data_IF_641932783090
#
_entry.id   IF_641932783090
#
_cell.length_a   1.000
_cell.length_b   1.000
_cell.length_c   1.000
_cell.angle_alpha   90.00
_cell.angle_beta   90.00
_cell.angle_gamma   90.00
#
_symmetry.space_group_name_H-M   'P 1'
#
loop_
_entity.id
_entity.type
_entity.pdbx_description
1 polymer ?
#
# COMPACT_ATOMS: atom_id res chain seq x y z
N UNK A 1 14.31 -26.38 -14.40
CA UNK A 1 14.92 -26.99 -15.91
C UNK A 1 13.86 -26.43 -16.94
N UNK A 2 14.17 -25.57 -17.60
CA UNK A 2 12.91 -25.20 -18.99
C UNK A 2 13.25 -25.75 -20.29
N UNK A 3 12.79 -26.95 -20.74
CA UNK A 3 12.39 -27.36 -21.44
C UNK A 3 11.86 -27.22 -22.81
N UNK A 4 12.78 -26.45 -23.99
CA UNK A 4 12.51 -26.06 -25.11
C UNK A 4 12.17 -27.04 -26.54
N UNK A 5 10.98 -26.47 -26.80
CA UNK A 5 10.73 -27.34 -28.27
C UNK A 5 12.12 -27.85 -29.06
N UNK A 6 12.88 -27.65 -29.19
CA UNK A 6 14.46 -27.78 -29.88
C UNK A 6 15.00 -28.79 -29.33
N UNK A 7 14.75 -28.64 -28.06
CA UNK A 7 15.40 -30.04 -27.18
C UNK A 7 14.86 -31.41 -27.09
N UNK A 8 13.89 -31.05 -27.64
CA UNK A 8 13.27 -32.51 -27.46
C UNK A 8 13.31 -33.00 -29.11
N UNK A 9 13.27 -32.15 -29.99
CA UNK A 9 13.61 -32.61 -31.78
C UNK A 9 14.77 -32.87 -31.35
N UNK A 10 16.03 -32.42 -31.31
CA UNK A 10 17.60 -33.16 -30.90
C UNK A 10 17.12 -34.36 -29.79
N UNK A 11 16.39 -34.97 -29.11
CA UNK A 11 16.17 -36.22 -28.45
C UNK A 11 15.79 -37.30 -29.48
N UNK A 12 14.48 -36.46 -30.30
CA UNK A 12 14.14 -37.26 -31.08
C UNK A 12 15.30 -37.69 -32.58
N UNK A 13 16.24 -37.05 -33.14
CA UNK A 13 17.04 -36.47 -33.88
C UNK A 13 18.40 -37.68 -33.28
N UNK A 14 18.71 -37.82 -32.08
CA UNK A 14 19.20 -38.71 -31.33
C UNK A 14 19.23 -40.05 -31.02
N UNK A 15 17.42 -40.10 -31.21
CA UNK A 15 16.70 -41.51 -31.44
C UNK A 15 16.48 -41.93 -29.47
N UNK A 16 16.53 -41.11 -28.64
CA UNK A 16 16.56 -41.30 -27.38
C UNK A 16 15.09 -41.05 -26.71
N UNK A 17 14.07 -40.46 -27.89
CA UNK A 17 12.68 -40.85 -27.76
C UNK A 17 12.49 -40.65 -29.08
N UNK A 18 10.91 -41.04 -29.69
CA UNK A 18 10.06 -41.56 -30.59
C UNK A 18 9.37 -40.29 -30.60
N UNK A 19 9.03 -39.88 -32.14
CA UNK A 19 8.24 -38.48 -32.06
C UNK A 19 7.02 -38.39 -31.81
N UNK A 20 6.52 -39.62 -31.93
CA UNK A 20 5.43 -39.49 -30.84
C UNK A 20 5.23 -39.54 -29.29
N UNK A 21 6.43 -39.81 -28.76
CA UNK A 21 6.57 -39.26 -27.56
C UNK A 21 6.67 -38.20 -27.28
N UNK A 22 7.52 -37.41 -28.58
CA UNK A 22 7.93 -35.59 -28.23
C UNK A 22 6.51 -35.40 -28.35
N UNK A 23 5.59 -35.87 -28.63
CA UNK A 23 4.87 -34.96 -28.92
C UNK A 23 3.78 -35.39 -27.53
N UNK A 24 3.42 -36.66 -27.16
CA UNK A 24 2.76 -36.60 -26.22
C UNK A 24 3.78 -35.56 -24.96
N UNK A 25 4.48 -35.85 -24.58
CA UNK A 25 5.26 -35.02 -23.84
C UNK A 25 5.20 -33.43 -23.52
N UNK A 26 4.92 -33.21 -25.24
CA UNK A 26 5.09 -31.46 -25.07
C UNK A 26 3.57 -31.15 -24.95
N UNK A 27 2.63 -32.18 -25.26
CA UNK A 27 1.07 -31.95 -24.67
C UNK A 27 0.73 -31.85 -23.55
N UNK A 28 1.62 -32.90 -23.05
CA UNK A 28 1.80 -32.87 -21.21
C UNK A 28 2.27 -31.69 -20.37
N UNK A 29 3.52 -31.36 -20.72
CA UNK A 29 4.08 -30.13 -20.35
C UNK A 29 3.04 -29.10 -20.44
N UNK A 30 2.77 -28.64 -21.57
CA UNK A 30 1.81 -27.65 -21.96
C UNK A 30 0.35 -27.19 -21.00
N UNK A 31 0.07 -28.65 -20.30
CA UNK A 31 -0.88 -28.89 -19.61
C UNK A 31 -0.41 -28.50 -17.90
N UNK A 32 0.62 -28.64 -17.63
CA UNK A 32 1.39 -28.46 -16.62
C UNK A 32 1.45 -26.70 -16.09
N UNK A 33 0.48 -26.33 -15.15
CA UNK A 33 0.16 -24.72 -14.32
C UNK A 33 1.94 -24.28 -14.76
N UNK A 34 1.97 -23.29 -15.24
CA UNK A 34 3.46 -22.63 -15.86
C UNK A 34 3.98 -22.43 -14.34
N UNK A 35 5.15 -23.35 -14.13
CA UNK A 35 5.84 -23.52 -13.02
C UNK A 35 6.70 -22.30 -12.74
N UNK A 36 6.21 -21.56 -11.87
CA UNK A 36 7.18 -20.90 -11.27
C UNK A 36 7.44 -18.96 -11.81
N UNK A 37 7.04 -17.79 -10.72
CA UNK A 37 7.50 -16.18 -11.19
C UNK A 37 8.40 -15.95 -12.39
N UNK A 38 8.17 -15.90 -13.17
CA UNK A 38 9.60 -15.41 -14.20
C UNK A 38 9.63 -14.07 -13.74
N UNK A 39 10.94 -13.79 -13.56
CA UNK A 39 11.28 -12.52 -13.55
C UNK A 39 11.09 -11.68 -14.85
N UNK A 40 9.90 -11.43 -15.26
CA UNK A 40 9.55 -10.48 -16.43
C UNK A 40 9.87 -9.38 -16.48
N UNK A 41 10.21 -8.42 -17.56
CA UNK A 41 10.71 -7.01 -17.59
C UNK A 41 9.30 -6.25 -17.65
N UNK A 42 8.64 -6.76 -18.27
CA UNK A 42 7.48 -6.29 -17.68
C UNK A 42 6.60 -5.73 -16.26
N UNK A 43 7.13 -6.86 -16.02
CA UNK A 43 6.30 -7.05 -14.28
C UNK A 43 6.93 -5.89 -13.52
N UNK A 44 8.99 -5.67 -13.76
CA UNK A 44 9.47 -4.68 -13.30
C UNK A 44 8.89 -3.87 -13.61
N UNK A 45 8.75 -2.97 -14.77
CA UNK A 45 8.19 -1.90 -15.56
C UNK A 45 6.94 -1.77 -14.71
N UNK A 46 5.98 -2.22 -14.32
CA UNK A 46 4.51 -2.27 -13.82
C UNK A 46 4.90 -1.74 -12.05
N UNK A 47 6.22 -2.72 -11.45
CA UNK A 47 6.36 -1.93 -10.28
C UNK A 47 7.17 -1.13 -10.13
N UNK A 48 7.95 -0.33 -11.05
CA UNK A 48 8.70 0.43 -11.11
C UNK A 48 7.49 1.81 -11.14
N UNK A 49 6.97 1.69 -12.45
CA UNK A 49 6.36 3.01 -12.83
C UNK A 49 4.82 3.15 -11.42
N UNK A 50 4.30 2.20 -10.64
CA UNK A 50 3.14 2.22 -9.70
C UNK A 50 4.67 2.78 -8.62
N UNK A 51 5.46 2.39 -8.20
CA UNK A 51 6.52 3.07 -7.45
C UNK A 51 6.85 4.71 -7.82
N UNK A 52 7.09 4.91 -8.84
CA UNK A 52 6.82 6.58 -9.33
C UNK A 52 5.74 7.28 -8.89
N UNK A 53 4.57 6.39 -9.55
CA UNK A 53 3.63 7.05 -8.94
C UNK A 53 3.26 7.42 -7.74
N UNK A 54 3.56 6.64 -7.03
CA UNK A 54 3.34 7.27 -5.45
C UNK A 54 4.28 7.98 -5.32
N UNK A 55 5.81 8.22 -5.63
CA UNK A 55 6.75 8.55 -5.36
C UNK A 55 6.59 10.22 -5.45
N UNK A 56 5.81 10.18 -7.23
CA UNK A 56 5.19 12.03 -7.27
C UNK A 56 4.34 12.22 -6.38
N UNK A 57 3.01 11.72 -6.24
CA UNK A 57 2.09 11.71 -5.11
C UNK A 57 2.57 12.65 -4.44
N UNK A 58 3.50 11.26 -3.47
CA UNK A 58 3.96 12.04 -1.95
C UNK A 58 4.63 12.98 -2.09
N UNK A 59 5.50 13.41 -2.94
CA UNK A 59 6.16 15.06 -3.28
C UNK A 59 5.14 16.25 -3.76
N UNK A 60 4.59 15.42 -4.90
CA UNK A 60 3.60 16.60 -4.82
C UNK A 60 2.15 17.13 -3.97
N UNK A 61 2.07 16.10 -3.06
CA UNK A 61 0.82 16.52 -2.04
C UNK A 61 1.92 17.21 -0.66
N UNK A 62 3.07 17.11 -0.23
CA UNK A 62 3.99 17.77 0.47
C UNK A 62 3.97 19.08 0.17
N UNK A 63 4.33 19.42 -1.17
CA UNK A 63 4.60 20.94 -1.33
C UNK A 63 2.82 21.27 -2.02
N UNK A 64 1.80 20.62 -2.15
CA UNK A 64 0.78 21.11 -2.41
C UNK A 64 0.17 21.31 -1.56
N UNK A 65 0.10 20.71 0.17
CA UNK A 65 -0.75 21.46 1.13
C UNK A 65 -1.41 22.56 1.44
N UNK A 66 0.18 23.89 1.33
CA UNK A 66 -0.02 24.86 1.58
C UNK A 66 -1.36 25.64 0.44
N UNK A 67 -0.72 25.20 -0.60
CA UNK A 67 -1.52 25.61 -1.92
C UNK A 67 -2.83 25.24 -2.14
N UNK A 68 -3.16 24.36 -1.83
CA UNK A 68 -4.64 23.31 -2.47
C UNK A 68 -5.89 23.71 -1.34
N UNK A 69 -5.54 24.24 -0.54
CA UNK A 69 -6.48 23.56 1.00
C UNK A 69 -7.39 22.63 1.23
N UNK A 70 -8.16 22.25 2.14
CA UNK A 70 -8.76 21.17 1.83
C UNK A 70 -9.90 20.33 0.67
N UNK A 71 -10.65 21.55 0.04
CA UNK A 71 -11.14 21.07 -1.22
C UNK A 71 -10.31 20.86 -1.98
N UNK A 72 -9.06 21.57 -2.56
CA UNK A 72 -8.34 20.91 -3.48
C UNK A 72 -7.56 19.38 -3.41
N UNK A 73 -7.34 19.17 -2.05
CA UNK A 73 -7.02 17.64 -1.60
C UNK A 73 -8.14 17.06 -1.84
N UNK A 74 -9.69 17.18 -1.71
CA UNK A 74 -10.46 16.54 -1.98
C UNK A 74 -10.54 16.49 -3.28
N UNK A 75 -10.38 17.16 -4.63
CA UNK A 75 -10.52 17.09 -5.62
C UNK A 75 -10.08 16.06 -6.45
N UNK A 76 -8.71 16.69 -6.58
CA UNK A 76 -7.47 16.03 -6.45
C UNK A 76 -7.42 14.59 -6.27
N UNK A 77 -8.13 14.46 -5.09
CA UNK A 77 -7.91 13.18 -4.42
C UNK A 77 -8.80 11.87 -5.11
N UNK A 78 -10.25 12.52 -5.44
CA UNK A 78 -11.20 12.12 -6.42
C UNK A 78 -10.85 11.68 -7.66
N UNK A 79 -10.45 12.29 -8.27
CA UNK A 79 -9.65 12.72 -9.89
C UNK A 79 -9.10 11.38 -9.67
N UNK A 80 -8.23 11.45 -8.62
CA UNK A 80 -6.65 10.35 -8.95
C UNK A 80 -7.89 8.61 -8.57
N UNK A 81 -8.38 8.64 -7.73
CA UNK A 81 -9.79 7.58 -7.74
C UNK A 81 -10.18 7.28 -8.54
N UNK A 82 -10.58 8.19 -9.72
CA UNK A 82 -11.42 7.64 -10.69
C UNK A 82 -10.38 7.05 -11.35
N UNK A 83 -9.65 7.75 -12.09
CA UNK A 83 -8.55 7.73 -12.92
C UNK A 83 -8.10 5.82 -12.34
N UNK A 84 -7.69 5.96 -10.99
CA UNK A 84 -7.10 4.43 -10.69
C UNK A 84 -8.21 3.45 -11.32
N UNK A 85 -9.24 3.68 -10.55
CA UNK A 85 -10.44 2.45 -10.88
C UNK A 85 -10.94 2.63 -12.20
N UNK A 86 -11.06 3.67 -13.35
CA UNK A 86 -10.77 3.31 -14.36
C UNK A 86 -9.95 2.53 -15.58
N UNK A 87 -8.41 2.55 -14.82
CA UNK A 87 -7.32 1.76 -15.24
C UNK A 87 -7.92 0.53 -14.69
N UNK A 88 -7.83 0.48 -13.83
CA UNK A 88 -8.12 -1.26 -13.10
C UNK A 88 -9.32 -1.97 -13.37
N UNK A 89 -9.83 -1.41 -14.02
CA UNK A 89 -11.31 -1.91 -14.97
C UNK A 89 -10.65 -2.72 -16.33
N UNK A 90 -9.82 -1.34 -16.98
CA UNK A 90 -9.28 -1.66 -18.19
C UNK A 90 -8.57 -2.97 -18.03
N UNK A 91 -7.86 -2.93 -17.05
CA UNK A 91 -6.59 -3.82 -16.99
C UNK A 91 -7.11 -5.11 -16.62
N UNK A 92 -8.25 -5.22 -15.61
CA UNK A 92 -9.14 -6.25 -15.62
C UNK A 92 -9.65 -6.96 -16.97
N UNK A 93 -10.40 -6.00 -17.76
CA UNK A 93 -11.05 -6.49 -18.72
C UNK A 93 -9.76 -7.22 -19.65
N UNK A 94 -8.47 -6.79 -19.79
CA UNK A 94 -7.28 -7.30 -20.69
C UNK A 94 -7.06 -8.58 -19.97
N UNK A 95 -7.46 -9.10 -18.78
CA UNK A 95 -6.84 -10.25 -18.44
C UNK A 95 -5.06 -9.54 -17.48
N UNK A 96 -4.77 -8.35 -17.52
CA UNK A 96 -3.86 -8.02 -16.57
C UNK A 96 -4.00 -7.87 -14.99
N UNK A 97 -3.99 -9.21 -14.25
CA UNK A 97 -4.21 -8.88 -12.99
C UNK A 97 -3.51 -8.17 -12.53
N UNK A 98 -1.98 -8.23 -12.19
CA UNK A 98 -1.01 -7.64 -11.31
C UNK A 98 -1.50 -5.76 -11.75
N UNK A 99 -1.28 -5.68 -12.98
CA UNK A 99 -1.71 -4.28 -13.15
C UNK A 99 -2.96 -3.36 -12.15
N UNK A 100 -3.79 -4.47 -12.32
CA UNK A 100 -5.28 -4.17 -12.22
C UNK A 100 -4.91 -4.26 -10.57
N UNK A 101 -4.41 -4.94 -9.96
CA UNK A 101 -3.76 -5.34 -8.91
C UNK A 101 -3.33 -3.94 -8.06
N UNK A 102 -2.52 -3.30 -8.94
CA UNK A 102 -1.64 -2.20 -8.35
C UNK A 102 -2.34 -0.83 -8.41
N UNK A 103 -3.29 -0.83 -9.57
CA UNK A 103 -4.47 0.44 -9.53
C UNK A 103 -5.28 0.12 -7.87
N UNK A 104 -5.72 -1.14 -8.09
CA UNK A 104 -6.80 -1.64 -6.90
C UNK A 104 -5.68 -1.10 -5.47
N UNK A 105 -4.54 -1.41 -5.47
CA UNK A 105 -3.84 -0.76 -4.03
C UNK A 105 -4.01 0.87 -3.72
N UNK A 106 -3.44 1.23 -5.66
CA UNK A 106 -3.07 3.08 -5.19
C UNK A 106 -4.77 3.82 -4.86
N UNK A 107 -5.72 3.01 -5.22
CA UNK A 107 -6.92 3.44 -5.14
C UNK A 107 -7.44 3.67 -3.56
N UNK A 108 -7.22 2.08 -3.40
CA UNK A 108 -7.22 2.29 -1.49
C UNK A 108 -6.72 3.05 -0.92
N UNK A 109 -5.22 3.36 -0.95
CA UNK A 109 -4.26 4.18 -0.24
C UNK A 109 -5.12 5.71 -0.44
N UNK A 110 -5.48 6.14 -1.48
CA UNK A 110 -6.00 7.40 -1.64
C UNK A 110 -7.50 7.90 -1.13
N UNK A 111 -8.17 6.86 0.08
CA UNK A 111 -9.04 7.00 0.22
C UNK A 111 -9.06 7.26 1.92
N UNK A 112 -7.99 7.84 2.51
CA UNK A 112 -7.63 8.15 3.74
C UNK A 112 -7.37 9.40 3.38
N UNK A 113 -6.25 9.68 2.47
CA UNK A 113 -6.19 10.85 1.94
C UNK A 113 -7.50 11.28 1.75
N UNK A 114 -8.76 11.57 1.21
CA UNK A 114 -9.88 12.00 0.69
C UNK A 114 -10.56 12.44 1.78
N UNK A 115 -10.61 11.11 2.88
CA UNK A 115 -11.27 11.77 4.09
C UNK A 115 -10.61 12.83 4.86
N UNK A 116 -9.12 13.25 4.53
CA UNK A 116 -8.63 14.40 5.34
C UNK A 116 -8.66 15.87 4.67
N UNK A 117 -8.51 14.98 3.08
CA UNK A 117 -8.99 16.64 2.45
C UNK A 117 -10.25 17.05 3.03
N UNK A 118 -11.26 16.40 2.79
CA UNK A 118 -12.67 16.63 3.71
C UNK A 118 -13.05 16.94 5.21
N UNK A 119 -11.70 16.23 6.12
CA UNK A 119 -11.75 16.98 7.37
C UNK A 119 -11.13 18.53 7.13
N UNK A 120 -10.44 18.72 6.14
CA UNK A 120 -9.49 19.76 6.56
C UNK A 120 -10.17 20.81 5.72
N UNK A 121 -11.44 20.32 4.82
CA UNK A 121 -12.22 21.52 3.93
C UNK A 121 -13.70 21.99 5.03
N UNK A 122 -14.26 20.98 5.87
CA UNK A 122 -15.16 20.94 6.75
C UNK A 122 -14.33 21.89 7.90
N UNK A 123 -13.37 22.39 7.82
CA UNK A 123 -12.69 23.16 9.07
C UNK A 123 -12.71 22.24 10.37
N UNK A 124 -12.91 20.86 10.71
CA UNK A 124 -12.22 20.34 11.60
C UNK A 124 -10.86 20.09 12.10
N UNK A 125 -10.55 20.47 11.81
CA UNK A 125 -8.55 20.47 12.18
C UNK A 125 -8.97 21.68 12.36
N UNK A 126 -8.64 21.98 13.63
CA UNK A 126 -8.18 23.02 14.53
C UNK A 126 -7.28 24.03 13.70
N UNK A 127 -7.17 25.19 13.46
CA UNK A 127 -6.48 26.46 13.11
C UNK A 127 -6.00 27.38 14.48
N UNK A 128 -4.70 27.07 14.53
CA UNK A 128 -4.00 27.69 15.53
C UNK A 128 -3.79 27.37 16.95
N UNK A 129 -3.18 26.44 17.12
CA UNK A 129 -2.74 26.42 18.21
C UNK A 129 -1.81 25.57 19.00
N UNK A 130 -0.50 25.36 18.68
CA UNK A 130 0.16 24.00 20.15
C UNK A 130 0.07 22.66 19.10
N UNK A 131 0.65 22.17 19.20
CA UNK A 131 0.84 21.05 18.04
C UNK A 131 1.14 19.64 19.51
N UNK A 132 1.27 20.74 20.59
CA UNK A 132 1.44 20.09 22.07
C UNK A 132 0.31 19.88 23.09
N UNK A 133 -0.90 20.17 22.87
CA UNK A 133 -2.14 20.30 23.52
C UNK A 133 -3.47 19.05 23.22
N UNK A 134 -3.74 18.94 21.85
CA UNK A 134 -4.27 18.42 21.29
C UNK A 134 -4.17 16.98 20.83
N UNK A 135 -3.62 15.77 21.94
CA UNK A 135 -3.36 14.64 21.49
C UNK A 135 -5.07 14.07 21.77
N UNK A 136 -5.69 14.26 22.64
CA UNK A 136 -7.00 13.48 22.12
C UNK A 136 -7.75 13.35 21.10
N UNK A 137 -8.00 14.60 20.38
CA UNK A 137 -8.90 14.90 19.58
C UNK A 137 -8.17 14.53 17.95
N UNK A 138 -6.30 14.58 18.45
CA UNK A 138 -5.77 14.33 16.80
C UNK A 138 -6.22 12.83 16.79
N UNK A 139 -6.16 11.66 17.54
CA UNK A 139 -6.65 10.49 17.35
C UNK A 139 -7.78 10.05 16.43
N UNK A 140 -8.45 10.93 16.76
CA UNK A 140 -10.09 10.67 16.35
C UNK A 140 -10.50 10.76 15.16
N UNK A 141 -9.52 11.78 14.31
CA UNK A 141 -9.76 12.68 13.40
C UNK A 141 -7.98 11.29 12.11
N UNK A 142 -7.38 10.58 13.22
CA UNK A 142 -6.73 9.84 12.59
C UNK A 142 -7.44 8.18 11.94
N UNK A 143 -8.21 7.79 13.38
CA UNK A 143 -8.67 6.63 13.10
C UNK A 143 -10.24 6.67 12.29
N UNK A 144 -10.79 7.89 11.95
CA UNK A 144 -11.86 8.06 10.52
C UNK A 144 -10.73 7.72 9.63
N UNK A 145 -9.52 7.72 9.17
CA UNK A 145 -8.94 7.80 7.71
C UNK A 145 -8.37 6.54 7.44
N UNK A 146 -8.23 5.95 9.22
CA UNK A 146 -8.07 4.53 8.94
C UNK A 146 -9.14 3.39 8.51
N UNK A 147 -10.14 3.79 9.50
CA UNK A 147 -11.00 2.95 9.41
C UNK A 147 -11.74 3.07 7.94
N UNK A 148 -11.79 4.01 6.99
CA UNK A 148 -11.93 4.62 5.48
C UNK A 148 -11.08 3.62 4.96
N UNK A 149 -9.97 3.62 4.92
CA UNK A 149 -9.00 2.93 4.48
C UNK A 149 -9.43 1.40 4.19
N UNK A 150 -9.59 1.03 5.36
CA UNK A 150 -9.80 -0.01 5.94
C UNK A 150 -10.83 -0.95 5.05
N UNK A 151 -12.22 -0.23 5.13
CA UNK A 151 -13.46 -0.33 4.59
C UNK A 151 -13.45 -0.17 3.58
N UNK A 152 -12.64 0.46 2.62
CA UNK A 152 -12.46 0.62 1.28
C UNK A 152 -11.50 -0.78 0.99
N UNK A 153 -10.68 -1.16 1.65
CA UNK A 153 -9.98 -2.16 1.27
C UNK A 153 -10.86 -3.81 1.33
N UNK A 154 -11.03 -3.21 2.72
CA UNK A 154 -12.34 -4.96 2.69
C UNK A 154 -13.34 -4.88 1.12
N UNK A 155 -13.89 -3.87 1.01
CA UNK A 155 -14.84 -3.87 -0.24
C UNK A 155 -14.24 -4.16 -1.62
N UNK A 156 -12.86 -3.52 -2.22
CA UNK A 156 -11.65 -4.42 -2.86
C UNK A 156 -11.42 -5.36 -3.19
N UNK A 157 -10.96 -6.33 -1.85
CA UNK A 157 -10.65 -7.35 -1.49
C UNK A 157 -11.79 -8.18 -1.54
N UNK A 158 -13.03 -8.00 -1.21
CA UNK A 158 -13.90 -8.71 -1.40
C UNK A 158 -14.59 -8.76 -2.62
N UNK A 159 -14.54 -7.67 -3.30
CA UNK A 159 -15.27 -7.78 -4.64
C UNK A 159 -14.45 -8.86 -5.51
N UNK A 160 -12.73 -8.30 -5.89
CA UNK A 160 -11.77 -8.18 -6.58
C UNK A 160 -11.06 -9.47 -6.20
N UNK A 161 -10.12 -9.72 -5.42
CA UNK A 161 -9.88 -11.02 -4.69
C UNK A 161 -8.43 -10.99 -4.81
N UNK A 162 -7.60 -9.24 -5.22
CA UNK A 162 -6.66 -9.48 -5.44
C UNK A 162 -5.82 -9.89 -4.53
N UNK A 163 -4.34 -10.47 -4.53
CA UNK A 163 -3.57 -10.74 -3.18
C UNK A 163 -3.10 -9.48 -2.71
N UNK A 164 -2.13 -8.66 -3.85
CA UNK A 164 -1.93 -7.60 -3.67
C UNK A 164 -2.32 -6.33 -2.53
N UNK A 165 -3.70 -6.53 -2.67
CA UNK A 165 -4.68 -5.61 -1.64
C UNK A 165 -4.21 -6.00 -0.09
N UNK A 166 -4.13 -7.49 0.11
CA UNK A 166 -3.51 -7.82 1.24
C UNK A 166 -2.22 -7.07 2.07
N UNK A 167 -1.47 -6.16 1.67
CA UNK A 167 -0.47 -5.27 1.99
C UNK A 167 -0.78 -4.28 2.47
N UNK A 168 -1.75 -3.14 2.07
CA UNK A 168 -2.38 -2.37 2.62
C UNK A 168 -3.15 -2.45 3.55
N UNK A 169 -3.96 -3.34 3.66
CA UNK A 169 -4.94 -4.06 4.88
C UNK A 169 -4.08 -4.64 6.09
N UNK A 170 -3.12 -4.88 6.10
CA UNK A 170 -2.36 -5.30 7.08
C UNK A 170 -1.63 -4.17 7.62
N UNK A 171 -0.93 -3.54 6.87
CA UNK A 171 -0.39 -2.08 7.61
C UNK A 171 -1.41 -1.06 7.90
N UNK A 172 -3.16 -1.05 7.56
CA UNK A 172 -3.58 0.05 8.24
C UNK A 172 -4.45 -0.47 9.23
N UNK A 173 -4.27 -2.36 9.44
CA UNK A 173 -5.18 -3.27 10.79
C UNK A 173 -3.98 -2.63 11.43
N UNK A 174 -2.76 -2.73 11.64
CA UNK A 174 -1.90 -2.57 12.11
C UNK A 174 -1.74 -1.09 13.25
N UNK A 175 -2.07 -0.13 11.89
CA UNK A 175 -1.54 1.12 12.58
C UNK A 175 -3.26 1.35 13.17
N UNK A 176 -4.25 0.92 13.04
CA UNK A 176 -5.42 0.75 13.46
C UNK A 176 -5.39 0.13 15.15
N UNK A 177 -4.46 -0.99 15.50
CA UNK A 177 -4.42 -1.40 16.75
C UNK A 177 -3.14 -0.40 17.48
N UNK A 178 -2.34 0.33 16.48
CA UNK A 178 -1.61 1.08 17.63
C UNK A 178 -2.47 2.17 18.25
N UNK A 179 -3.69 2.69 17.12
CA UNK A 179 -4.13 3.99 17.69
C UNK A 179 -5.37 3.35 18.81
N UNK A 180 -5.52 2.17 18.85
CA UNK A 180 -6.65 1.67 19.70
C UNK A 180 -5.86 1.76 21.07
N UNK A 181 -4.68 1.15 20.97
CA UNK A 181 -3.79 0.92 22.06
C UNK A 181 -3.39 2.24 22.73
N UNK A 182 -3.41 3.49 21.76
CA UNK A 182 -2.62 5.08 22.59
C UNK A 182 -4.17 5.52 23.59
N UNK A 183 -5.28 5.06 22.36
CA UNK A 183 -6.61 6.07 23.05
C UNK A 183 -6.90 4.86 24.27
N UNK A 184 -6.62 3.66 24.71
CA UNK A 184 -7.09 2.96 25.74
C UNK A 184 -6.05 2.99 27.02
N UNK A 185 -5.12 3.01 26.80
CA UNK A 185 -3.63 3.41 28.31
C UNK A 185 -3.17 4.84 28.08
N UNK A 186 -4.16 5.41 27.14
CA UNK A 186 -3.10 6.69 27.53
C UNK A 186 -1.50 7.21 26.82
N UNK A 187 -1.06 8.08 27.43
CA UNK A 187 0.43 8.02 26.91
C UNK A 187 1.74 7.08 28.02
N UNK A 188 0.88 6.10 28.04
CA UNK A 188 2.28 5.40 29.28
C UNK A 188 2.65 4.27 28.80
N UNK A 189 2.06 3.77 27.00
CA UNK A 189 3.08 2.92 26.44
C UNK A 189 4.16 3.83 25.28
N UNK A 190 3.56 4.84 25.19
CA UNK A 190 4.52 5.59 24.23
C UNK A 190 5.92 5.62 24.38
N UNK A 191 6.04 5.92 25.38
CA UNK A 191 7.87 6.20 25.88
C UNK A 191 8.16 5.11 25.54
N UNK A 192 8.04 3.75 26.20
CA UNK A 192 8.42 2.42 26.16
C UNK A 192 8.61 1.47 24.82
N UNK A 193 7.25 1.47 23.98
CA UNK A 193 7.17 1.34 22.98
C UNK A 193 7.62 1.75 22.36
N UNK A 194 7.71 3.80 21.55
CA UNK A 194 8.46 4.10 21.03
C UNK A 194 10.09 3.88 21.23
N UNK A 195 10.65 3.46 22.41
CA UNK A 195 11.88 3.39 22.57
C UNK A 195 12.65 1.69 21.88
N UNK A 196 11.53 0.93 22.33
CA UNK A 196 11.91 -0.43 21.67
C UNK A 196 11.98 0.12 20.10
N UNK A 197 10.98 0.74 19.53
CA UNK A 197 10.86 0.45 18.26
C UNK A 197 12.01 1.23 17.36
N UNK A 198 12.43 2.41 18.20
CA UNK A 198 13.31 3.37 17.98
C UNK A 198 15.19 2.40 17.84
N UNK A 199 14.69 0.90 18.70
CA UNK A 199 16.44 0.29 19.11
C UNK A 199 16.22 -0.03 17.59
N UNK A 200 15.30 -1.06 17.46
CA UNK A 200 15.17 -1.72 15.97
C UNK A 200 15.03 -0.75 14.77
N UNK A 201 14.37 0.36 14.67
CA UNK A 201 14.74 1.65 13.60
C UNK A 201 15.39 1.86 13.17
N UNK A 202 16.61 2.45 14.35
CA UNK A 202 17.30 3.39 13.98
C UNK A 202 16.92 5.01 14.01
N UNK A 203 15.87 5.07 14.19
CA UNK A 203 15.42 6.60 14.15
C UNK A 203 15.72 7.04 15.48
N UNK A 204 16.90 7.61 15.45
CA UNK A 204 16.59 9.11 16.70
C UNK A 204 15.87 10.51 16.56
N UNK A 205 14.61 10.06 16.83
CA UNK A 205 13.88 11.14 17.31
C UNK A 205 14.19 11.68 18.55
N UNK A 206 14.39 12.71 18.82
CA UNK A 206 14.99 13.65 20.10
C UNK A 206 14.39 13.52 20.96
N UNK A 207 15.33 12.91 22.10
CA UNK A 207 14.81 12.39 23.73
C UNK A 207 14.62 13.32 24.55
N UNK A 208 12.98 13.63 25.06
CA UNK A 208 12.74 14.45 25.63
C UNK A 208 12.51 14.05 27.41
N UNK A 209 13.53 14.88 27.52
CA UNK A 209 14.04 14.76 29.07
C UNK A 209 12.83 15.54 30.11
N UNK A 210 12.02 15.01 30.54
CA UNK A 210 11.00 15.83 31.67
C UNK A 210 11.84 15.54 32.65
N UNK A 211 12.16 16.52 33.74
CA UNK A 211 11.79 17.28 34.82
C UNK A 211 12.00 18.41 35.31
N UNK A 212 11.15 18.95 35.68
CA UNK A 212 11.37 19.92 36.87
C UNK A 212 11.85 20.32 38.08
N UNK A 213 13.26 20.74 38.77
CA UNK A 213 13.20 20.83 40.46
C UNK A 213 14.34 22.04 40.17
N UNK A 214 13.97 23.19 40.38
CA UNK A 214 14.78 23.81 41.49
C UNK A 214 14.14 25.24 41.21
N UNK A 215 13.29 25.30 41.89
CA UNK A 215 12.95 26.93 42.55
C UNK A 215 13.62 25.89 44.20
N UNK A 216 14.62 27.15 44.61
CA UNK A 216 14.73 27.93 46.00
C UNK A 216 16.09 28.79 46.03
N UNK A 217 16.02 29.52 47.08
CA UNK A 217 16.41 30.33 47.10
C UNK A 217 16.61 31.63 46.36
#
# INVERSE_FOLDING_TARGET
>A
MKITRRQLEQAVSQQIISQQQAEALTTFLRQQPDTGPIFDFTHLLYYLGGMIAIGAMSLFMNMGWETFGGWGIVGISLAYILAGFTLMEVFQRKGYVIPAGICAVFVVVLVPLSIYGLQLALGYWPEGEGYLHYRGELHWHWLFMELGALAAGVVMLWRYRYPFLVMPLVITLWLLLMDSMAMVNGDRFDSEVSAQVSMWGGYSGPHYQDSKSTNLS
#
